data_IF_492854118615
#
_entry.id   IF_492854118615
#
_cell.length_a   1.000
_cell.length_b   1.000
_cell.length_c   1.000
_cell.angle_alpha   90.00
_cell.angle_beta   90.00
_cell.angle_gamma   90.00
#
_symmetry.space_group_name_H-M   'P 1'
#
loop_
_entity.id
_entity.type
_entity.pdbx_description
1 polymer ?
#
# COMPACT_ATOMS: atom_id res chain seq x y z
N UNK A 1 14.84 -34.69 1.85
CA UNK A 1 14.25 -33.27 1.70
C UNK A 1 14.89 -32.81 0.16
N UNK A 2 13.95 -32.64 -0.87
CA UNK A 2 14.57 -32.37 -2.20
C UNK A 2 15.23 -30.34 -2.10
N UNK A 3 16.26 -30.17 -2.25
CA UNK A 3 16.13 -28.74 -2.28
C UNK A 3 15.88 -28.56 -3.93
N UNK A 4 14.85 -28.48 -4.20
CA UNK A 4 14.55 -28.07 -5.87
C UNK A 4 14.99 -26.64 -6.14
N UNK A 5 16.13 -26.11 -6.05
CA UNK A 5 17.06 -25.12 -6.22
C UNK A 5 16.72 -24.46 -7.57
N UNK A 6 15.42 -23.42 -7.26
CA UNK A 6 14.87 -23.00 -8.99
C UNK A 6 15.71 -21.73 -9.36
N UNK A 7 15.76 -21.75 -10.49
CA UNK A 7 16.82 -21.37 -11.35
C UNK A 7 15.80 -20.34 -12.37
N UNK A 8 16.92 -18.93 -12.35
CA UNK A 8 15.99 -17.90 -13.28
C UNK A 8 16.41 -18.60 -14.88
N UNK A 9 15.24 -18.50 -15.94
CA UNK A 9 15.08 -19.12 -16.80
C UNK A 9 15.02 -17.42 -18.09
N UNK A 10 14.21 -16.63 -17.68
CA UNK A 10 14.16 -15.57 -18.94
C UNK A 10 13.31 -14.62 -18.00
N UNK A 11 12.47 -13.08 -18.66
CA UNK A 11 12.33 -12.40 -18.74
C UNK A 11 10.30 -12.23 -19.70
N UNK A 12 9.74 -11.92 -19.27
CA UNK A 12 8.54 -12.16 -19.96
C UNK A 12 7.73 -11.15 -19.82
N UNK A 13 6.60 -11.03 -20.67
CA UNK A 13 5.55 -9.71 -20.24
C UNK A 13 4.49 -10.16 -19.07
N UNK A 14 4.15 -9.43 -18.84
CA UNK A 14 3.38 -9.28 -17.48
C UNK A 14 2.00 -9.16 -17.98
N UNK A 15 1.08 -10.44 -17.40
CA UNK A 15 -0.58 -10.81 -18.25
C UNK A 15 -1.05 -9.23 -16.74
N UNK A 16 -0.82 -9.27 -15.75
CA UNK A 16 -1.30 -8.39 -14.48
C UNK A 16 -1.00 -7.38 -14.68
N UNK A 17 0.04 -6.85 -15.15
CA UNK A 17 0.39 -4.95 -15.02
C UNK A 17 0.76 -4.70 -16.89
N UNK A 18 0.74 -5.48 -17.71
CA UNK A 18 1.87 -5.27 -19.21
C UNK A 18 2.80 -4.62 -19.40
N UNK A 19 3.86 -5.27 -18.37
CA UNK A 19 5.24 -4.90 -18.42
C UNK A 19 5.72 -5.41 -19.70
N UNK A 20 6.87 -5.25 -20.43
CA UNK A 20 7.28 -5.84 -21.46
C UNK A 20 8.41 -7.04 -20.55
N UNK A 21 8.73 -6.81 -19.57
CA UNK A 21 9.64 -8.08 -19.30
C UNK A 21 10.12 -7.96 -17.59
N UNK A 22 9.00 -7.63 -17.12
CA UNK A 22 9.39 -7.46 -15.73
C UNK A 22 9.04 -9.04 -15.09
N UNK A 23 7.99 -9.68 -16.04
CA UNK A 23 7.66 -11.16 -14.98
C UNK A 23 9.41 -11.74 -15.34
N UNK A 24 9.87 -12.60 -14.57
CA UNK A 24 10.66 -13.50 -14.73
C UNK A 24 10.36 -14.96 -14.15
N UNK A 25 10.78 -15.71 -15.00
CA UNK A 25 9.90 -17.34 -14.95
C UNK A 25 11.28 -17.55 -14.55
N UNK A 26 11.32 -19.23 -14.01
CA UNK A 26 11.76 -20.20 -13.36
C UNK A 26 11.59 -21.22 -13.36
N UNK A 27 12.78 -22.22 -13.87
CA UNK A 27 13.05 -23.51 -14.33
C UNK A 27 11.85 -24.79 -13.44
N UNK A 28 11.19 -24.32 -12.15
CA UNK A 28 10.10 -24.79 -12.01
C UNK A 28 8.95 -24.18 -11.94
N UNK A 29 9.02 -24.04 -13.17
CA UNK A 29 7.80 -22.93 -13.75
C UNK A 29 6.92 -21.86 -12.94
N UNK A 30 7.26 -21.52 -11.85
CA UNK A 30 6.60 -20.05 -11.25
C UNK A 30 7.27 -19.35 -12.00
N UNK A 31 6.12 -18.13 -12.21
CA UNK A 31 6.81 -16.96 -12.21
C UNK A 31 6.68 -15.59 -11.32
N UNK A 32 7.60 -14.61 -10.85
CA UNK A 32 7.01 -13.16 -10.55
C UNK A 32 7.50 -12.42 -11.24
N UNK A 33 6.83 -11.20 -10.97
CA UNK A 33 6.61 -9.83 -11.45
C UNK A 33 7.30 -8.87 -10.77
N UNK A 34 8.48 -8.27 -10.85
CA UNK A 34 8.87 -7.52 -10.04
C UNK A 34 8.17 -5.94 -10.58
N UNK A 35 7.61 -5.93 -11.32
CA UNK A 35 6.72 -4.34 -11.05
C UNK A 35 5.25 -4.38 -10.81
N UNK A 36 4.81 -5.57 -10.43
CA UNK A 36 3.23 -5.47 -9.71
C UNK A 36 3.33 -6.57 -8.61
N UNK A 37 4.43 -7.56 -8.63
CA UNK A 37 4.06 -8.44 -7.50
C UNK A 37 3.07 -9.65 -7.73
N UNK A 38 2.91 -9.98 -9.27
CA UNK A 38 2.18 -11.10 -9.79
C UNK A 38 3.05 -12.20 -9.84
N UNK A 39 2.23 -13.17 -9.41
CA UNK A 39 2.77 -14.54 -9.24
C UNK A 39 1.79 -15.37 -9.85
N UNK A 40 2.66 -16.36 -10.44
CA UNK A 40 2.03 -17.75 -11.26
C UNK A 40 3.35 -18.90 -10.15
N UNK A 41 1.92 -19.94 -9.57
CA UNK A 41 2.56 -21.21 -9.30
C UNK A 41 3.97 -22.08 -9.82
N UNK A 42 4.43 -22.36 -9.20
CA UNK A 42 5.44 -23.81 -9.91
C UNK A 42 4.11 -24.69 -10.62
N UNK A 43 4.97 -25.81 -11.59
CA UNK A 43 3.89 -27.10 -12.21
C UNK A 43 3.89 -28.17 -11.26
N UNK A 44 1.88 -27.87 -10.91
CA UNK A 44 2.20 -28.83 -9.70
C UNK A 44 1.94 -28.46 -8.49
N UNK A 45 2.34 -26.98 -8.20
CA UNK A 45 1.56 -26.89 -6.82
C UNK A 45 0.31 -25.69 -7.27
N UNK A 46 -1.02 -26.55 -6.63
CA UNK A 46 -2.40 -26.02 -6.46
C UNK A 46 -2.14 -25.03 -6.07
N UNK A 47 -2.69 -23.50 -6.98
CA UNK A 47 -2.96 -21.91 -6.09
C UNK A 47 -4.08 -22.01 -4.91
N UNK A 48 -3.70 -22.58 -3.89
CA UNK A 48 -4.46 -22.39 -2.60
C UNK A 48 -3.96 -21.33 -2.21
N UNK A 49 -3.01 -20.40 -2.42
CA UNK A 49 -3.48 -19.20 -2.09
C UNK A 49 -4.44 -18.28 -2.56
N UNK A 50 -5.54 -18.83 -1.63
CA UNK A 50 -6.33 -17.58 -1.64
C UNK A 50 -5.52 -16.76 -1.62
N UNK A 51 -6.00 -15.62 -3.00
CA UNK A 51 -6.34 -13.93 -2.59
C UNK A 51 -7.45 -13.75 -1.28
N UNK A 52 -7.69 -14.01 -0.08
CA UNK A 52 -7.74 -14.06 0.61
C UNK A 52 -7.12 -12.49 0.77
N UNK A 53 -7.85 -11.60 0.03
CA UNK A 53 -7.58 -9.97 0.15
C UNK A 53 -7.67 -10.08 2.27
N UNK A 54 -6.63 -10.02 2.78
CA UNK A 54 -6.58 -9.62 4.11
C UNK A 54 -7.32 -8.05 4.30
N UNK A 55 -8.83 -8.44 4.48
CA UNK A 55 -9.62 -7.17 4.88
C UNK A 55 -8.98 -7.21 6.32
N UNK A 56 -7.93 -6.15 6.26
CA UNK A 56 -7.05 -5.86 7.59
C UNK A 56 -8.52 -4.73 7.87
N UNK A 57 -9.32 -5.34 9.24
CA UNK A 57 -9.88 -3.94 9.20
C UNK A 57 -9.70 -2.86 9.26
N UNK A 58 -9.89 -1.28 8.49
CA UNK A 58 -9.72 -0.37 9.24
C UNK A 58 -9.93 0.28 10.46
N UNK A 59 -9.19 0.81 10.97
CA UNK A 59 -8.67 1.41 12.28
C UNK A 59 -9.87 2.77 12.97
N UNK A 60 -10.44 3.13 13.68
CA UNK A 60 -10.87 4.27 13.60
C UNK A 60 -9.67 5.22 14.46
N UNK A 61 -9.74 6.33 14.34
CA UNK A 61 -8.74 7.30 15.43
C UNK A 61 -9.18 8.94 16.08
N UNK A 62 -9.19 9.45 16.63
CA UNK A 62 -9.54 10.83 16.44
C UNK A 62 -8.94 11.83 16.15
N UNK A 63 -9.00 12.97 15.46
CA UNK A 63 -8.18 14.13 14.97
C UNK A 63 -8.01 15.04 16.19
N UNK A 64 -6.50 15.09 16.09
CA UNK A 64 -5.70 15.57 16.70
C UNK A 64 -4.90 17.00 16.39
N UNK A 65 -4.32 17.73 17.50
CA UNK A 65 -3.67 18.39 17.00
C UNK A 65 -1.85 17.59 16.80
N UNK A 66 -1.21 17.64 16.25
CA UNK A 66 0.28 16.83 16.28
C UNK A 66 1.58 18.22 16.80
N UNK A 67 1.54 18.78 18.43
CA UNK A 67 2.05 19.69 18.54
C UNK A 67 3.78 19.66 18.28
N UNK A 68 3.98 17.63 18.95
CA UNK A 68 5.53 18.26 18.82
C UNK A 68 6.21 18.10 16.80
N UNK A 69 5.14 17.97 15.82
CA UNK A 69 5.94 18.49 14.62
C UNK A 69 5.29 20.05 14.22
N UNK A 70 4.22 20.54 15.20
CA UNK A 70 3.90 21.80 14.80
C UNK A 70 2.76 21.77 13.94
N UNK A 71 1.89 20.90 13.43
CA UNK A 71 0.90 20.65 12.89
C UNK A 71 -0.48 20.83 13.96
N UNK A 72 -1.09 21.69 13.07
CA UNK A 72 -2.39 22.05 13.86
C UNK A 72 -3.42 21.14 13.78
N UNK A 73 -4.26 21.65 14.48
CA UNK A 73 -5.76 20.66 14.35
C UNK A 73 -6.42 20.87 13.28
N UNK A 74 -6.52 22.20 12.15
CA UNK A 74 -6.86 22.50 11.25
C UNK A 74 -6.67 21.30 10.04
N UNK A 75 -5.40 21.74 10.39
CA UNK A 75 -4.38 20.96 9.20
C UNK A 75 -4.88 19.32 9.13
N UNK A 76 -4.59 18.92 10.56
CA UNK A 76 -5.47 17.33 10.58
C UNK A 76 -6.30 16.72 10.39
N UNK A 77 -7.63 18.11 10.85
CA UNK A 77 -8.77 18.00 10.56
C UNK A 77 -9.03 17.99 9.21
N UNK A 78 -8.13 19.04 8.03
CA UNK A 78 -8.61 18.77 6.47
C UNK A 78 -8.04 17.75 5.68
N UNK A 79 -6.77 16.88 6.32
CA UNK A 79 -6.75 15.97 6.11
C UNK A 79 -7.03 14.88 6.40
N UNK A 80 -8.30 14.70 7.31
CA UNK A 80 -8.73 13.53 8.52
C UNK A 80 -7.22 12.59 9.00
N UNK A 81 -6.54 13.50 9.15
CA UNK A 81 -5.18 12.71 9.55
C UNK A 81 -5.29 12.35 11.53
N UNK A 82 -4.87 11.28 11.78
CA UNK A 82 -5.98 10.85 13.08
C UNK A 82 -4.94 10.01 13.99
N UNK A 83 -4.95 10.20 15.52
CA UNK A 83 -4.04 9.51 16.61
C UNK A 83 -5.42 8.27 16.85
N UNK A 84 -4.88 6.95 17.44
CA UNK A 84 -5.31 5.95 17.79
C UNK A 84 -4.55 4.85 18.51
N UNK A 85 -5.14 3.40 18.17
CA UNK A 85 -4.31 2.93 18.69
C UNK A 85 -4.59 1.01 17.78
N UNK A 86 -3.52 0.66 17.94
CA UNK A 86 -3.47 -0.23 17.15
C UNK A 86 -2.58 -1.71 17.81
N UNK A 87 -3.56 -2.70 18.31
CA UNK A 87 -2.96 -3.40 18.81
C UNK A 87 -2.41 -3.28 20.36
N UNK A 88 -3.08 -2.33 21.15
CA UNK A 88 -2.34 -1.74 22.42
C UNK A 88 -1.30 -0.95 22.24
N UNK A 89 -0.60 -0.48 20.97
CA UNK A 89 0.09 0.69 20.54
C UNK A 89 -0.32 1.76 20.15
N UNK A 90 -0.12 2.91 20.54
CA UNK A 90 -0.72 4.18 19.93
C UNK A 90 -0.14 4.51 18.43
N UNK A 91 -0.93 5.08 17.67
CA UNK A 91 -0.68 5.62 16.50
C UNK A 91 -0.95 6.27 15.60
N UNK A 92 -0.46 7.07 14.31
CA UNK A 92 -0.68 7.93 13.82
C UNK A 92 -1.46 7.13 12.52
N UNK A 93 -2.49 7.76 12.02
CA UNK A 93 -3.33 7.27 11.22
C UNK A 93 -3.42 8.17 9.78
N UNK A 94 -3.11 7.88 8.66
CA UNK A 94 -3.34 8.50 7.75
C UNK A 94 -4.44 7.75 6.20
N UNK A 95 -5.14 8.56 6.13
CA UNK A 95 -6.19 7.98 5.63
C UNK A 95 -5.63 7.69 3.99
N UNK A 96 -6.21 7.09 3.04
CA UNK A 96 -5.90 7.27 1.55
C UNK A 96 -7.33 6.88 0.99
N UNK A 97 -7.57 7.32 0.05
CA UNK A 97 -8.61 7.62 -1.12
C UNK A 97 -8.66 7.99 -2.57
N UNK A 98 -9.25 6.92 -2.72
CA UNK A 98 -9.58 6.78 -4.38
C UNK A 98 -10.08 7.88 -5.11
N UNK A 99 -9.84 7.64 -6.36
CA UNK A 99 -10.47 8.68 -7.08
C UNK A 99 -12.06 9.10 -7.12
N UNK A 100 -12.97 8.05 -6.29
CA UNK A 100 -14.23 8.18 -6.16
C UNK A 100 -14.17 8.99 -4.83
N UNK A 101 -13.26 9.20 -3.81
CA UNK A 101 -13.49 9.58 -2.58
C UNK A 101 -13.73 8.71 -1.87
N UNK A 102 -13.79 7.79 -2.15
CA UNK A 102 -14.20 6.63 -0.72
C UNK A 102 -12.60 5.70 -0.38
N UNK A 103 -12.81 5.94 1.38
CA UNK A 103 -11.32 5.74 1.93
C UNK A 103 -11.28 4.02 1.17
N UNK A 104 -10.16 3.77 1.35
CA UNK A 104 -9.44 2.72 0.46
C UNK A 104 -8.36 1.82 1.57
N UNK A 105 -8.00 2.36 1.78
CA UNK A 105 -6.64 1.95 2.50
C UNK A 105 -6.36 3.37 4.26
N UNK A 106 -5.26 2.96 4.58
CA UNK A 106 -4.65 3.62 6.12
C UNK A 106 -3.16 2.76 5.92
N UNK A 107 -2.42 4.33 6.08
CA UNK A 107 -1.05 4.06 6.12
C UNK A 107 -1.12 4.20 7.80
N UNK A 108 -0.47 3.45 8.60
CA UNK A 108 -0.48 3.21 10.52
C UNK A 108 1.30 3.81 10.40
N UNK A 109 1.50 4.86 11.69
CA UNK A 109 2.70 4.60 12.00
C UNK A 109 2.67 5.08 12.71
N UNK A 110 3.38 3.88 13.89
CA UNK A 110 4.17 3.75 14.89
C UNK A 110 5.01 4.17 15.76
N UNK A 111 5.34 4.90 16.80
CA UNK A 111 6.51 5.21 17.76
C UNK A 111 8.16 5.21 17.03
N UNK A 112 8.12 3.90 17.29
CA UNK A 112 9.28 3.89 16.51
C UNK A 112 9.75 3.80 14.94
N UNK A 113 8.48 4.41 14.39
CA UNK A 113 8.79 4.71 13.18
C UNK A 113 8.76 3.58 12.08
N UNK A 114 8.05 2.74 12.71
CA UNK A 114 7.61 1.47 11.83
C UNK A 114 6.41 1.67 11.20
N UNK A 115 5.99 1.20 10.60
CA UNK A 115 4.74 1.52 9.46
C UNK A 115 4.45 -0.19 8.76
N UNK A 116 2.91 0.14 8.79
CA UNK A 116 2.31 -0.89 8.24
C UNK A 116 0.87 -0.40 7.04
N UNK A 117 0.19 -1.02 6.29
CA UNK A 117 -1.02 -0.52 5.66
C UNK A 117 -1.75 -2.00 5.90
N UNK A 118 -2.77 -0.75 6.18
CA UNK A 118 -4.50 -1.76 6.11
C UNK A 118 -4.92 -1.01 5.11
N UNK A 119 -6.30 -2.08 4.50
CA UNK A 119 -6.98 -1.85 3.46
C UNK A 119 -6.49 -2.25 1.95
N UNK A 120 -6.97 -1.56 1.28
CA UNK A 120 -6.32 -2.08 -0.44
C UNK A 120 -5.38 -1.07 -0.71
N UNK A 121 -4.21 -1.54 -1.12
CA UNK A 121 -3.28 -0.81 -1.32
C UNK A 121 -3.52 -0.11 -2.41
N UNK A 122 -3.74 -1.49 -3.79
CA UNK A 122 -3.54 -1.04 -5.41
C UNK A 122 -4.72 0.08 -5.48
N UNK A 123 -5.84 0.50 -4.88
CA UNK A 123 -6.76 1.76 -5.32
C UNK A 123 -6.21 3.14 -4.64
N UNK A 124 -5.12 3.25 -3.85
CA UNK A 124 -4.38 4.12 -3.00
C UNK A 124 -4.03 5.33 -4.30
N UNK A 125 -4.31 6.24 -4.39
CA UNK A 125 -3.32 7.40 -5.01
C UNK A 125 -2.18 8.17 -3.65
N UNK A 126 -1.92 9.52 -3.76
CA UNK A 126 -0.99 10.50 -3.00
C UNK A 126 -2.23 10.77 -1.93
N UNK A 127 -1.04 10.51 -0.79
CA UNK A 127 -1.84 10.98 0.69
C UNK A 127 -2.36 12.59 -0.07
N UNK A 128 -3.57 12.89 0.28
CA UNK A 128 -4.17 13.84 0.11
C UNK A 128 -4.74 14.14 -1.43
N UNK A 129 -4.31 13.57 -2.22
CA UNK A 129 -4.71 13.52 -3.79
C UNK A 129 -6.50 14.47 -4.07
N UNK A 130 -6.79 13.65 -3.34
CA UNK A 130 -8.46 13.54 -3.47
C UNK A 130 -8.98 15.44 -2.57
N UNK A 131 -8.35 15.88 -2.06
CA UNK A 131 -8.80 17.18 -1.77
C UNK A 131 -8.19 18.53 -2.71
N UNK A 132 -7.49 17.95 -4.10
CA UNK A 132 -7.28 18.82 -4.63
C UNK A 132 -8.06 18.91 -6.48
N UNK A 133 -8.57 19.90 -6.90
CA UNK A 133 -9.11 20.28 -8.02
C UNK A 133 -8.09 19.97 -9.30
N UNK A 134 -8.22 19.51 -9.81
CA UNK A 134 -7.87 19.80 -11.59
C UNK A 134 -7.39 21.77 -11.95
N UNK A 135 -6.56 21.69 -12.68
CA UNK A 135 -6.40 22.87 -13.20
C UNK A 135 -5.36 24.05 -12.05
N UNK A 136 -4.58 23.24 -11.20
CA UNK A 136 -3.96 24.67 -10.43
C UNK A 136 -3.07 24.98 -11.39
N UNK A 137 -2.51 26.24 -10.80
CA UNK A 137 -1.20 26.36 -11.32
C UNK A 137 0.41 25.89 -10.91
N UNK A 138 0.19 25.12 -9.83
CA UNK A 138 1.39 24.68 -9.12
C UNK A 138 0.87 23.61 -8.24
N UNK A 139 1.23 22.07 -7.90
CA UNK A 139 1.29 21.62 -7.23
C UNK A 139 2.81 21.00 -6.48
N UNK A 140 2.69 21.12 -5.15
CA UNK A 140 3.81 20.43 -4.62
C UNK A 140 3.32 19.15 -3.78
N UNK A 141 4.40 18.38 -3.72
CA UNK A 141 4.40 16.62 -3.74
C UNK A 141 5.76 16.56 -2.54
N UNK A 142 4.99 15.92 -1.48
CA UNK A 142 6.11 15.84 -0.07
C UNK A 142 6.21 14.66 -0.70
N UNK A 143 7.65 13.80 0.07
CA UNK A 143 7.99 12.42 0.06
C UNK A 143 6.87 11.74 1.19
N UNK A 144 6.71 12.70 2.46
CA UNK A 144 6.05 11.39 3.47
C UNK A 144 4.24 12.65 3.44
N UNK A 145 3.63 12.02 4.51
CA UNK A 145 2.25 12.45 4.71
C UNK A 145 2.17 13.89 5.90
N UNK A 146 3.21 13.41 6.27
CA UNK A 146 3.31 14.66 7.57
C UNK A 146 5.13 15.35 7.93
#
# INVERSE_FOLDING_TARGET
>A
MKDTQSNFVRHEPCPNCNSRDNLARYSDGHAYCFGCEYREPAVGETNEFKNEKIKTDMITGQVEALSKRQIDFDTCKFFNYQTGEYNGSPVQIAPYYNSNYLLVAQHIRFPNKDFIWLGDMNEVGLFGQHKWKGNQKMITICEGEI
#
